data_IF_472909296319
#
_entry.id   IF_472909296319
#
_cell.length_a   1.000
_cell.length_b   1.000
_cell.length_c   1.000
_cell.angle_alpha   90.00
_cell.angle_beta   90.00
_cell.angle_gamma   90.00
#
_symmetry.space_group_name_H-M   'P 1'
#
loop_
_entity.id
_entity.type
_entity.pdbx_description
1 polymer ?
#
# COMPACT_ATOMS: atom_id res chain seq x y z
N UNK A 1 3.92 -7.72 47.54
CA UNK A 1 3.76 -6.96 46.43
C UNK A 1 5.32 -7.14 45.18
N UNK A 2 5.05 -8.11 43.93
CA UNK A 2 6.12 -8.13 43.25
C UNK A 2 6.30 -6.99 41.99
N UNK A 3 6.96 -6.81 42.07
CA UNK A 3 7.52 -5.94 40.46
C UNK A 3 7.79 -4.47 40.09
N UNK A 4 8.63 -4.25 40.98
CA UNK A 4 9.14 -3.00 40.75
C UNK A 4 10.58 -3.57 39.87
N UNK A 5 10.35 -3.59 38.94
CA UNK A 5 12.08 -3.39 38.01
C UNK A 5 11.84 -3.47 36.73
N UNK A 6 11.97 -2.08 36.26
CA UNK A 6 12.61 -1.71 35.02
C UNK A 6 11.93 -2.82 33.51
N UNK A 7 10.84 -2.03 33.11
CA UNK A 7 10.53 -2.26 31.70
C UNK A 7 11.89 -0.96 30.93
N UNK A 8 12.93 -1.77 30.83
CA UNK A 8 13.60 -0.81 29.66
C UNK A 8 13.03 -1.15 28.36
N UNK A 9 12.66 0.46 28.18
CA UNK A 9 11.92 0.94 26.45
C UNK A 9 12.43 -0.03 25.42
N UNK A 10 11.75 -0.70 25.14
CA UNK A 10 11.88 -1.48 23.73
C UNK A 10 12.55 -0.13 22.70
N UNK A 11 13.28 -0.29 21.56
CA UNK A 11 14.17 -2.11 21.30
C UNK A 11 15.68 -1.81 22.40
N UNK A 12 15.72 -3.42 22.68
CA UNK A 12 17.44 -3.82 22.89
C UNK A 12 17.00 -4.80 24.11
N UNK A 13 16.38 -4.70 25.09
CA UNK A 13 16.35 -5.73 26.18
C UNK A 13 15.07 -6.90 25.76
N UNK A 14 15.19 -7.95 25.90
CA UNK A 14 15.34 -9.25 25.64
C UNK A 14 16.00 -10.10 25.31
N UNK A 15 15.81 -11.52 25.18
CA UNK A 15 16.23 -12.75 24.69
C UNK A 15 16.98 -12.69 23.73
N UNK A 16 17.32 -11.35 22.86
CA UNK A 16 18.05 -11.41 21.95
C UNK A 16 18.72 -10.57 21.73
N UNK A 17 18.95 -9.77 23.14
CA UNK A 17 19.88 -8.88 23.12
C UNK A 17 21.52 -9.05 22.88
N UNK A 18 21.61 -10.05 22.16
CA UNK A 18 22.80 -10.57 22.05
C UNK A 18 22.99 -10.62 20.36
N UNK A 19 21.72 -10.38 19.26
CA UNK A 19 22.15 -10.54 18.63
C UNK A 19 22.01 -9.36 17.67
N UNK A 20 23.18 -8.38 17.10
CA UNK A 20 22.62 -7.13 16.57
C UNK A 20 21.61 -6.64 15.94
N UNK A 21 21.05 -5.68 15.96
CA UNK A 21 19.92 -4.92 16.08
C UNK A 21 19.29 -5.65 14.44
N UNK A 22 19.51 -6.12 13.38
CA UNK A 22 19.03 -6.41 12.24
C UNK A 22 18.70 -7.75 12.60
N UNK A 23 19.27 -8.61 13.15
CA UNK A 23 19.35 -9.86 12.91
C UNK A 23 17.82 -10.75 14.15
N UNK A 24 17.76 -9.52 15.06
CA UNK A 24 16.36 -9.54 15.37
C UNK A 24 15.15 -10.39 15.36
N UNK A 25 14.45 -11.04 15.96
CA UNK A 25 13.54 -11.33 15.49
C UNK A 25 12.27 -10.71 15.17
N UNK A 26 11.99 -8.96 16.04
CA UNK A 26 11.54 -7.74 15.83
C UNK A 26 12.08 -6.79 14.87
N UNK A 27 13.16 -6.91 14.25
CA UNK A 27 13.80 -6.63 13.16
C UNK A 27 13.09 -7.08 11.50
N UNK A 28 13.44 -8.34 11.61
CA UNK A 28 13.31 -9.06 10.24
C UNK A 28 11.66 -9.03 10.22
N UNK A 29 10.48 -9.16 11.60
CA UNK A 29 9.46 -9.41 11.38
C UNK A 29 8.55 -8.43 11.83
N UNK A 30 9.34 -7.18 12.90
CA UNK A 30 8.69 -6.10 12.92
C UNK A 30 8.19 -5.04 12.12
N UNK A 31 7.23 -4.39 12.34
CA UNK A 31 6.55 -2.84 11.52
C UNK A 31 7.89 -2.11 10.95
N UNK A 32 9.15 -2.63 10.95
CA UNK A 32 10.33 -1.54 10.39
C UNK A 32 10.95 -2.23 8.87
N UNK A 33 11.00 -3.34 9.48
CA UNK A 33 10.96 -4.14 7.76
C UNK A 33 10.30 -3.57 6.18
N UNK A 34 8.67 -3.40 7.07
CA UNK A 34 7.93 -3.87 5.47
C UNK A 34 8.03 -1.75 4.99
N UNK A 35 8.11 -0.79 5.94
CA UNK A 35 8.38 0.29 5.72
C UNK A 35 10.15 0.48 4.72
N UNK A 36 11.12 -0.18 5.26
CA UNK A 36 12.57 0.31 4.20
C UNK A 36 12.43 -0.69 2.93
N UNK A 37 11.37 -1.45 2.95
CA UNK A 37 10.74 -2.43 1.24
C UNK A 37 10.03 -1.01 0.65
N UNK A 38 9.04 -0.64 1.56
CA UNK A 38 8.60 0.52 0.40
C UNK A 38 9.24 1.88 0.25
N UNK A 39 10.20 2.34 1.15
CA UNK A 39 11.06 3.23 1.00
C UNK A 39 11.65 3.45 -0.47
N UNK A 40 12.07 2.22 -1.27
CA UNK A 40 12.71 1.54 -2.29
C UNK A 40 11.82 2.84 -3.43
N UNK A 41 12.71 3.46 -3.88
CA UNK A 41 12.21 4.63 -4.90
C UNK A 41 11.79 3.26 -5.86
N UNK A 42 10.12 3.08 -6.41
CA UNK A 42 9.93 2.26 -7.55
C UNK A 42 10.12 4.01 -8.76
N UNK A 43 10.96 3.54 -9.31
CA UNK A 43 11.27 4.67 -10.53
C UNK A 43 9.60 3.56 -11.79
N UNK A 44 8.62 4.43 -11.56
CA UNK A 44 7.60 4.24 -12.11
C UNK A 44 7.99 4.89 -13.69
N UNK A 45 8.11 4.05 -14.53
CA UNK A 45 8.02 4.65 -16.15
C UNK A 45 7.11 5.93 -16.55
N UNK A 46 8.11 6.98 -16.50
CA UNK A 46 6.95 8.04 -17.36
C UNK A 46 6.31 7.46 -18.42
N UNK A 47 4.93 7.79 -18.50
CA UNK A 47 4.42 7.40 -19.73
C UNK A 47 4.33 8.53 -20.76
N UNK A 48 4.24 8.66 -21.85
CA UNK A 48 4.51 9.39 -22.88
C UNK A 48 2.95 10.08 -23.04
N UNK A 49 2.98 11.40 -23.43
CA UNK A 49 2.06 12.37 -23.58
C UNK A 49 0.90 11.78 -24.37
N UNK A 50 1.61 11.25 -25.68
CA UNK A 50 0.90 10.51 -26.65
C UNK A 50 0.06 9.31 -25.97
N UNK A 51 0.67 8.40 -25.39
CA UNK A 51 0.42 7.14 -24.67
C UNK A 51 -0.71 7.08 -23.54
N UNK A 52 -0.62 8.41 -22.93
CA UNK A 52 -1.41 9.14 -21.62
C UNK A 52 -2.84 9.48 -22.66
N UNK A 53 -2.82 10.23 -23.55
CA UNK A 53 -3.71 10.54 -24.05
C UNK A 53 -4.84 9.69 -24.87
N UNK A 54 -4.62 8.16 -25.73
CA UNK A 54 -4.93 7.39 -26.46
C UNK A 54 -5.42 6.10 -24.70
N UNK A 55 -5.01 6.53 -23.74
CA UNK A 55 -5.37 5.97 -22.80
C UNK A 55 -6.60 6.48 -21.84
N UNK A 56 -6.29 7.49 -22.05
CA UNK A 56 -7.34 8.45 -21.69
C UNK A 56 -9.26 8.73 -22.55
N UNK A 57 -8.80 8.43 -23.79
CA UNK A 57 -9.31 8.88 -25.15
C UNK A 57 -10.05 7.19 -25.20
N UNK A 58 -9.26 5.97 -24.46
CA UNK A 58 -10.29 4.86 -24.61
C UNK A 58 -11.39 4.46 -23.08
N UNK A 59 -10.31 5.09 -22.31
CA UNK A 59 -11.21 4.92 -21.09
C UNK A 59 -12.70 6.00 -21.29
N UNK A 60 -12.34 7.01 -22.00
CA UNK A 60 -13.68 8.19 -22.06
C UNK A 60 -14.36 7.10 -22.96
N UNK A 61 -14.19 6.62 -23.86
CA UNK A 61 -15.36 6.20 -24.58
C UNK A 61 -16.18 4.69 -23.62
N UNK A 62 -15.16 4.03 -22.84
CA UNK A 62 -15.59 2.55 -22.79
C UNK A 62 -16.68 3.77 -20.98
N UNK A 63 -16.27 4.33 -20.38
CA UNK A 63 -17.48 5.11 -19.50
C UNK A 63 -18.25 5.82 -20.41
N UNK A 64 -18.28 5.94 -21.86
CA UNK A 64 -19.99 7.01 -22.20
C UNK A 64 -20.67 5.54 -22.53
N UNK A 65 -19.92 4.13 -22.83
CA UNK A 65 -20.84 2.72 -23.53
C UNK A 65 -21.63 2.44 -21.76
N UNK A 66 -20.76 2.53 -20.67
CA UNK A 66 -21.28 2.06 -19.11
C UNK A 66 -22.83 3.06 -19.01
N UNK A 67 -22.19 3.93 -19.49
CA UNK A 67 -23.00 5.18 -18.73
C UNK A 67 -24.51 5.32 -19.93
N UNK A 68 -24.23 4.41 -21.34
CA UNK A 68 -25.34 4.72 -22.20
C UNK A 68 -26.49 3.25 -21.34
N UNK A 69 -25.19 2.11 -21.17
CA UNK A 69 -26.24 0.85 -20.86
C UNK A 69 -26.98 1.56 -19.37
N UNK A 70 -26.40 2.48 -18.15
CA UNK A 70 -27.37 3.06 -17.11
C UNK A 70 -28.13 3.36 -17.23
N UNK A 71 -28.39 4.22 -18.59
CA UNK A 71 -29.48 4.87 -18.58
C UNK A 71 -30.56 4.24 -19.21
N UNK A 72 -30.40 3.45 -20.31
CA UNK A 72 -31.22 2.27 -20.85
C UNK A 72 -31.61 1.61 -19.76
N UNK A 73 -31.27 0.92 -18.88
CA UNK A 73 -31.82 0.27 -17.50
C UNK A 73 -32.26 1.17 -16.33
N UNK A 74 -32.18 2.44 -16.25
CA UNK A 74 -32.85 3.34 -15.70
C UNK A 74 -34.62 3.49 -16.07
N UNK A 75 -34.42 3.74 -17.81
CA UNK A 75 -35.69 4.12 -18.93
C UNK A 75 -36.50 2.57 -18.43
N UNK A 76 -36.14 1.63 -18.70
CA UNK A 76 -36.92 0.42 -18.34
C UNK A 76 -37.40 -0.08 -16.71
N UNK A 77 -36.07 0.44 -15.76
CA UNK A 77 -37.03 0.38 -14.55
C UNK A 77 -38.11 1.98 -14.05
N UNK A 78 -38.08 2.97 -14.65
CA UNK A 78 -39.20 4.19 -14.60
C UNK A 78 -40.28 3.92 -15.37
N UNK A 79 -40.38 2.47 -16.65
CA UNK A 79 -41.25 2.42 -17.19
C UNK A 79 -42.61 2.09 -15.82
#
# INVERSE_FOLDING_TARGET
MWGGRGWRRYPGFGPWSHLPPWERPGWKFGRSWCWWYLGYPYEVPEVSKEDEIKMLEEEARFLEDRLNEIKRRLEELRG
#
